data_IF_097283090893
#
_entry.id   IF_097283090893
#
_cell.length_a   1.000
_cell.length_b   1.000
_cell.length_c   1.000
_cell.angle_alpha   90.00
_cell.angle_beta   90.00
_cell.angle_gamma   90.00
#
_symmetry.space_group_name_H-M   'P 1'
#
loop_
_entity.id
_entity.type
_entity.pdbx_description
1 polymer ?
#
# COMPACT_ATOMS: atom_id res chain seq x y z
N UNK A 1 15.33 -5.37 -34.03
CA UNK A 1 15.01 -6.08 -34.57
C UNK A 1 13.54 -6.49 -34.89
N UNK A 2 13.13 -6.72 -35.65
CA UNK A 2 11.32 -7.01 -35.68
C UNK A 2 10.76 -8.40 -35.51
N UNK A 3 9.65 -8.05 -35.59
CA UNK A 3 8.82 -9.32 -34.52
C UNK A 3 8.64 -10.01 -35.95
N UNK A 4 7.45 -10.47 -34.98
CA UNK A 4 7.17 -11.89 -36.34
C UNK A 4 6.49 -11.45 -37.07
N UNK A 5 5.65 -10.33 -37.40
CA UNK A 5 4.96 -9.64 -38.40
C UNK A 5 6.02 -8.45 -38.82
N UNK A 6 6.90 -8.33 -38.78
CA UNK A 6 7.72 -7.70 -39.58
C UNK A 6 7.76 -5.86 -38.47
N UNK A 7 7.32 -5.90 -37.49
CA UNK A 7 6.84 -4.50 -36.43
C UNK A 7 8.48 -4.40 -35.70
N UNK A 8 8.90 -2.85 -35.86
CA UNK A 8 9.99 -2.62 -34.95
C UNK A 8 9.70 -2.72 -33.40
N UNK A 9 10.58 -3.94 -32.77
CA UNK A 9 10.54 -4.37 -31.39
C UNK A 9 11.27 -3.21 -30.76
N UNK A 10 12.36 -2.02 -31.06
CA UNK A 10 12.88 -1.66 -30.35
C UNK A 10 11.75 -0.14 -29.80
N UNK A 11 11.04 0.01 -31.13
CA UNK A 11 10.42 1.34 -30.84
C UNK A 11 9.42 0.84 -29.97
N UNK A 12 8.34 -0.72 -29.41
CA UNK A 12 7.82 -0.65 -29.15
C UNK A 12 7.94 -1.07 -27.53
N UNK A 13 9.32 -1.40 -27.43
CA UNK A 13 9.65 -1.48 -25.86
C UNK A 13 9.78 -0.39 -25.50
N UNK A 14 10.43 0.90 -26.26
CA UNK A 14 10.76 2.08 -25.71
C UNK A 14 9.30 2.88 -25.27
N UNK A 15 8.58 2.55 -25.89
CA UNK A 15 6.93 3.00 -25.88
C UNK A 15 6.11 2.32 -24.41
N UNK A 16 6.50 1.32 -24.74
CA UNK A 16 6.10 0.18 -23.18
C UNK A 16 6.66 0.83 -21.80
N UNK A 17 8.07 0.55 -22.46
CA UNK A 17 8.68 1.32 -20.73
C UNK A 17 8.60 2.39 -20.07
N UNK A 18 7.96 3.22 -20.89
CA UNK A 18 7.56 4.77 -20.38
C UNK A 18 6.01 4.71 -19.60
N UNK A 19 5.24 3.51 -20.44
CA UNK A 19 3.39 3.33 -19.85
C UNK A 19 3.81 2.25 -18.53
N UNK A 20 4.65 1.45 -18.40
CA UNK A 20 4.81 0.70 -17.76
C UNK A 20 5.74 1.12 -16.17
N UNK A 21 6.88 1.98 -16.33
CA UNK A 21 7.18 2.55 -15.25
C UNK A 21 6.25 3.33 -14.77
N UNK A 22 5.82 4.11 -15.27
CA UNK A 22 4.67 5.56 -15.18
C UNK A 22 3.36 4.67 -14.47
N UNK A 23 3.05 3.97 -14.52
CA UNK A 23 1.81 2.67 -13.91
C UNK A 23 2.56 2.13 -12.89
N UNK A 24 3.36 1.25 -12.59
CA UNK A 24 4.23 1.17 -11.98
C UNK A 24 4.34 1.94 -10.50
N UNK A 25 5.34 3.25 -10.84
CA UNK A 25 5.01 4.41 -9.89
C UNK A 25 3.58 4.67 -9.43
N UNK A 26 2.78 4.46 -10.34
CA UNK A 26 1.27 5.30 -9.96
C UNK A 26 0.74 4.15 -9.01
N UNK A 27 0.94 2.94 -8.97
CA UNK A 27 0.39 1.86 -8.59
C UNK A 27 1.07 1.49 -6.56
N UNK A 28 2.54 2.32 -7.09
CA UNK A 28 3.18 2.21 -5.33
C UNK A 28 2.99 3.22 -4.80
N UNK A 29 2.80 4.46 -5.43
CA UNK A 29 1.88 5.79 -4.85
C UNK A 29 1.17 5.17 -3.71
N UNK A 30 -0.30 5.06 -4.47
CA UNK A 30 -1.66 4.92 -3.68
C UNK A 30 -1.26 3.50 -2.85
N UNK A 31 -1.21 2.23 -3.26
CA UNK A 31 -1.01 0.97 -2.46
C UNK A 31 -0.04 1.84 -1.08
N UNK A 32 1.05 2.78 -0.65
CA UNK A 32 1.83 3.07 0.02
C UNK A 32 1.06 4.61 0.82
N UNK A 33 0.48 4.84 0.18
CA UNK A 33 -0.76 5.93 0.93
C UNK A 33 -1.50 5.52 1.64
N UNK A 34 -2.42 4.59 1.00
CA UNK A 34 -3.06 3.76 1.58
C UNK A 34 -2.61 3.10 2.76
N UNK A 35 -1.73 2.35 2.26
CA UNK A 35 -1.28 1.19 3.51
C UNK A 35 0.04 2.17 4.68
N UNK A 36 -0.22 3.41 4.29
CA UNK A 36 0.71 4.63 5.57
C UNK A 36 -0.57 4.95 6.35
N UNK A 37 -1.55 5.42 5.46
CA UNK A 37 -2.75 6.26 6.64
C UNK A 37 -3.73 5.19 6.87
N UNK A 38 -4.32 3.65 6.37
CA UNK A 38 -4.78 2.79 7.48
C UNK A 38 -3.96 1.75 8.28
N UNK A 39 -2.65 1.81 7.96
CA UNK A 39 -1.88 1.14 8.94
C UNK A 39 -1.06 1.94 10.22
N UNK A 40 -0.76 3.48 9.63
CA UNK A 40 -0.45 4.59 10.78
C UNK A 40 -1.67 4.42 11.65
N UNK A 41 -2.88 4.79 10.83
CA UNK A 41 -3.60 5.01 11.98
C UNK A 41 -4.19 3.84 13.09
N UNK A 42 -4.06 2.72 12.21
CA UNK A 42 -4.10 0.97 13.90
C UNK A 42 -3.19 1.12 14.16
N UNK A 43 -2.04 1.38 13.73
CA UNK A 43 -1.00 1.36 14.79
C UNK A 43 -1.10 2.41 16.33
N UNK A 44 -1.39 3.29 15.66
CA UNK A 44 -1.20 4.54 16.76
C UNK A 44 -1.94 4.71 18.14
N UNK A 45 -3.42 4.26 17.09
CA UNK A 45 -4.73 4.05 17.90
C UNK A 45 -4.65 3.15 18.58
N UNK A 46 -4.72 2.18 18.17
CA UNK A 46 -4.58 0.19 18.98
C UNK A 46 -5.88 0.40 19.57
N UNK A 47 -5.61 -0.67 20.32
CA UNK A 47 -6.85 -1.03 20.71
C UNK A 47 -8.02 -1.44 19.81
N UNK A 48 -9.40 -1.54 20.05
CA UNK A 48 -10.59 -2.46 19.46
C UNK A 48 -10.59 -1.41 17.84
N UNK A 49 -10.28 -0.71 17.35
CA UNK A 49 -9.89 -0.12 16.02
C UNK A 49 -8.80 -0.71 15.01
N UNK A 50 -7.78 -0.87 16.16
CA UNK A 50 -6.64 -1.99 15.35
C UNK A 50 -6.93 -3.47 14.95
N UNK A 51 -7.91 -3.67 16.49
CA UNK A 51 -8.26 -4.99 16.23
C UNK A 51 -9.33 -5.21 15.09
N UNK A 52 -10.68 -4.22 14.81
CA UNK A 52 -10.93 -4.23 13.64
C UNK A 52 -10.52 -4.07 12.16
N UNK A 53 -9.65 -3.00 11.95
CA UNK A 53 -8.89 -2.64 10.87
C UNK A 53 -8.25 -4.04 10.27
N UNK A 54 -7.21 -4.86 11.34
CA UNK A 54 -6.55 -5.33 11.10
C UNK A 54 -7.47 -7.29 10.53
N UNK A 55 -8.46 -7.15 11.21
CA UNK A 55 -9.82 -8.55 11.10
C UNK A 55 -10.09 -8.15 9.19
N UNK A 56 -10.50 -6.93 8.78
CA UNK A 56 -10.75 -6.93 8.01
C UNK A 56 -9.27 -6.80 6.78
N UNK A 57 -8.35 -6.46 7.26
CA UNK A 57 -7.43 -6.70 6.06
C UNK A 57 -7.49 -8.32 6.41
N UNK A 58 -7.41 -9.44 7.44
CA UNK A 58 -6.84 -10.86 7.64
C UNK A 58 -8.35 -11.21 6.24
N UNK A 59 -9.14 -10.73 6.62
CA UNK A 59 -10.25 -11.21 5.29
C UNK A 59 -9.93 -11.18 3.95
N UNK A 60 -9.09 -9.97 3.53
CA UNK A 60 -8.88 -9.70 2.30
C UNK A 60 -7.64 -10.72 1.54
N UNK A 61 -6.58 -11.18 2.53
CA UNK A 61 -5.09 -11.31 2.57
C UNK A 61 -5.77 -12.72 2.77
N UNK A 62 -6.60 -13.38 2.37
CA UNK A 62 -7.57 -15.21 2.62
C UNK A 62 -7.48 -15.52 1.57
N UNK A 63 -7.56 -14.61 0.59
CA UNK A 63 -7.64 -14.24 -1.05
C UNK A 63 -6.59 -14.20 -1.39
N UNK A 64 -6.02 -15.37 -2.61
CA UNK A 64 -4.90 -14.86 -3.00
C UNK A 64 -4.85 -13.53 -4.14
N UNK A 65 -4.08 -12.65 -3.80
CA UNK A 65 -4.00 -11.06 -3.95
C UNK A 65 -4.33 -11.56 -5.65
N UNK A 66 -3.80 -11.97 -6.82
CA UNK A 66 -4.08 -12.13 -7.84
C UNK A 66 -5.34 -12.07 -8.62
N UNK A 67 -6.22 -13.04 -7.70
CA UNK A 67 -7.64 -13.69 -8.05
C UNK A 67 -8.36 -12.54 -7.29
N UNK A 68 -8.34 -11.76 -6.36
CA UNK A 68 -9.01 -10.35 -5.94
C UNK A 68 -8.52 -9.41 -6.71
N UNK A 69 -7.20 -9.05 -7.37
CA UNK A 69 -7.01 -7.99 -8.44
C UNK A 69 -7.72 -8.36 -9.95
N UNK A 70 -8.09 -9.40 -9.94
CA UNK A 70 -8.76 -10.21 -11.50
C UNK A 70 -10.51 -9.94 -10.90
N UNK A 71 -10.43 -10.12 -9.91
CA UNK A 71 -11.94 -9.87 -9.82
C UNK A 71 -12.35 -8.32 -9.81
N UNK A 72 -11.65 -7.64 -8.94
CA UNK A 72 -11.41 -6.03 -8.74
C UNK A 72 -12.13 -5.20 -10.45
N UNK A 73 -10.71 -5.92 -12.14
CA UNK A 73 -10.74 -5.12 -12.49
C UNK A 73 -11.78 -5.64 -13.12
N UNK A 74 -12.59 -6.96 -13.21
CA UNK A 74 -13.77 -7.16 -13.61
C UNK A 74 -15.23 -6.23 -13.28
N UNK A 75 -15.23 -6.14 -12.05
CA UNK A 75 -15.73 -4.99 -11.71
C UNK A 75 -15.80 -3.56 -11.85
N UNK A 76 -14.68 -2.98 -12.09
CA UNK A 76 -14.12 -1.98 -11.89
C UNK A 76 -14.19 -1.59 -13.71
N UNK A 77 -14.27 -2.83 -14.20
CA UNK A 77 -14.03 -2.73 -15.94
C UNK A 77 -12.30 -2.52 -16.72
N UNK A 78 -12.54 -2.30 -17.93
CA UNK A 78 -11.31 -2.39 -18.57
C UNK A 78 -10.64 -0.92 -18.71
N UNK A 79 -9.22 -0.78 -18.53
CA UNK A 79 -8.64 -0.13 -18.55
C UNK A 79 -7.39 0.14 -17.65
N UNK A 80 -6.33 1.03 -17.89
CA UNK A 80 -5.17 1.18 -17.27
C UNK A 80 -5.20 1.49 -15.73
N UNK A 81 -6.02 2.81 -15.90
CA UNK A 81 -6.29 3.49 -14.38
C UNK A 81 -6.82 2.42 -13.18
N UNK A 82 -8.12 1.39 -13.87
CA UNK A 82 -9.11 0.44 -13.05
C UNK A 82 -8.18 -0.23 -12.92
N UNK A 83 -7.10 -0.94 -14.04
CA UNK A 83 -5.98 -1.73 -13.09
C UNK A 83 -5.31 -1.20 -12.14
N UNK A 84 -5.06 -0.23 -12.29
CA UNK A 84 -3.46 0.75 -10.91
C UNK A 84 -5.00 0.86 -9.85
N UNK A 85 -5.88 0.94 -9.63
CA UNK A 85 -7.14 0.89 -8.90
C UNK A 85 -7.24 -0.38 -7.83
N UNK A 86 -7.59 -1.72 -8.76
CA UNK A 86 -7.80 -2.66 -8.32
C UNK A 86 -6.39 -3.21 -7.55
N UNK A 87 -5.25 -3.43 -8.27
CA UNK A 87 -3.77 -3.78 -7.70
C UNK A 87 -3.90 -3.05 -6.31
N UNK A 88 -3.98 -1.97 -6.37
CA UNK A 88 -3.75 -1.13 -4.86
C UNK A 88 -4.77 -1.44 -3.88
N UNK A 89 -6.26 -1.39 -4.24
CA UNK A 89 -7.25 -2.34 -3.13
C UNK A 89 -7.22 -3.38 -2.94
N UNK A 90 -6.57 -4.20 -3.94
CA UNK A 90 -5.81 -5.72 -3.36
C UNK A 90 -4.19 -5.68 -2.52
N UNK A 91 -3.59 -4.97 -2.64
CA UNK A 91 -2.51 -4.64 -1.86
C UNK A 91 -2.50 -3.95 -0.73
N UNK A 92 -3.20 -2.92 -0.25
CA UNK A 92 -3.26 -2.29 0.47
C UNK A 92 -3.19 -3.01 2.03
N UNK A 93 -4.16 -3.69 2.03
CA UNK A 93 -4.15 -4.86 3.22
C UNK A 93 -2.49 -5.18 3.82
N UNK A 94 -1.69 -5.97 3.07
CA UNK A 94 -0.50 -6.24 3.49
C UNK A 94 0.27 -4.91 3.77
N UNK A 95 0.18 -3.92 2.60
CA UNK A 95 1.25 -2.64 3.30
C UNK A 95 0.87 -2.13 4.60
N UNK A 96 -0.26 -1.73 4.59
CA UNK A 96 -1.27 -1.51 5.95
C UNK A 96 -0.57 -1.95 7.14
N UNK A 97 -0.43 -3.56 7.13
CA UNK A 97 0.03 -4.32 8.08
C UNK A 97 1.44 -4.09 8.04
N UNK A 98 2.11 -4.26 7.18
CA UNK A 98 3.50 -3.82 7.33
C UNK A 98 3.94 -2.48 7.92
N UNK A 99 3.19 -1.40 8.07
CA UNK A 99 3.28 -0.29 8.39
C UNK A 99 2.75 -0.15 9.87
N UNK A 100 1.78 -0.69 10.26
CA UNK A 100 1.27 -0.74 11.53
C UNK A 100 2.37 -1.87 12.49
N UNK A 101 3.18 -2.66 11.63
CA UNK A 101 3.88 -3.37 12.76
C UNK A 101 5.65 -2.56 12.85
N UNK A 102 5.71 -1.53 11.61
CA UNK A 102 6.47 -0.34 11.84
C UNK A 102 6.41 0.66 12.96
N UNK A 103 5.24 1.09 13.18
CA UNK A 103 4.46 1.95 13.69
C UNK A 103 4.59 1.67 15.56
N UNK A 104 4.14 0.43 15.59
CA UNK A 104 4.44 -0.23 17.42
C UNK A 104 5.93 -0.33 17.24
N UNK A 105 6.30 -1.30 16.45
CA UNK A 105 7.84 -1.19 16.94
C UNK A 105 8.58 0.16 17.18
N UNK A 106 7.99 1.13 16.41
CA UNK A 106 8.69 2.66 16.66
C UNK A 106 7.77 2.98 17.92
N UNK A 107 6.01 3.15 18.46
CA UNK A 107 5.90 3.25 19.65
C UNK A 107 7.10 2.45 21.33
N UNK A 108 7.25 0.98 20.66
CA UNK A 108 8.18 0.99 21.84
C UNK A 108 9.67 0.75 21.83
N UNK A 109 10.06 1.51 20.99
CA UNK A 109 11.11 2.28 20.78
C UNK A 109 11.48 3.79 21.73
N UNK A 110 10.41 3.95 21.34
CA UNK A 110 10.25 5.49 21.98
C UNK A 110 9.96 5.77 23.18
N UNK A 111 9.12 4.59 23.63
CA UNK A 111 8.25 4.86 25.25
C UNK A 111 8.63 4.23 26.16
N UNK A 112 10.20 3.45 26.27
CA UNK A 112 10.84 2.94 27.02
C UNK A 112 11.83 4.12 27.59
N UNK A 113 11.60 5.12 27.20
CA UNK A 113 12.68 6.64 27.29
C UNK A 113 11.86 7.40 27.34
N UNK A 114 10.68 7.83 26.64
CA UNK A 114 10.31 9.29 26.40
C UNK A 114 9.27 9.28 27.32
N UNK A 115 8.78 8.13 28.05
CA UNK A 115 7.84 8.65 29.23
C UNK A 115 8.16 8.39 30.77
N UNK A 116 9.40 8.66 30.53
CA UNK A 116 9.86 8.93 31.67
C UNK A 116 10.23 10.29 31.93
N UNK A 117 10.00 11.16 30.78
CA UNK A 117 10.68 12.73 30.61
C UNK A 117 9.86 13.56 30.61
N UNK A 118 8.84 13.75 29.52
CA UNK A 118 8.50 14.56 28.29
C UNK A 118 7.00 15.09 27.98
N UNK A 119 6.00 14.60 28.74
CA UNK A 119 4.23 15.00 28.64
C UNK A 119 3.85 15.25 27.50
N UNK A 120 4.35 15.23 26.21
CA UNK A 120 3.73 15.81 25.01
C UNK A 120 2.82 15.17 24.25
N UNK A 121 2.10 15.94 23.55
CA UNK A 121 0.72 14.71 22.92
C UNK A 121 0.95 13.92 21.73
N UNK A 122 -0.17 13.34 21.85
CA UNK A 122 0.47 12.35 20.52
C UNK A 122 0.29 12.63 18.80
N UNK A 123 -0.08 13.66 18.54
CA UNK A 123 -0.24 14.36 17.23
C UNK A 123 0.79 14.66 16.93
N UNK A 124 1.88 15.61 17.87
CA UNK A 124 2.85 16.05 17.31
C UNK A 124 4.20 14.74 16.84
N UNK A 125 3.92 13.85 17.59
CA UNK A 125 5.36 13.01 17.45
C UNK A 125 4.68 12.31 16.14
N UNK A 126 4.04 12.25 15.59
CA UNK A 126 3.06 11.76 14.19
C UNK A 126 3.39 12.77 13.18
N UNK A 127 3.65 13.54 12.95
CA UNK A 127 4.45 14.73 12.22
C UNK A 127 5.91 15.34 12.08
N UNK A 128 5.93 14.62 13.22
CA UNK A 128 8.03 15.97 13.58
C UNK A 128 8.72 14.47 13.07
N UNK A 129 8.39 13.00 13.24
CA UNK A 129 9.34 11.89 13.33
C UNK A 129 9.05 10.75 12.28
N UNK A 130 7.94 11.09 11.02
CA UNK A 130 8.02 10.38 10.24
C UNK A 130 7.77 10.34 9.03
#
# INVERSE_FOLDING_TARGET
>A
GTDHLGRDIFSRLMAATRVSLGSVMACLLLVLTLGLVIGGSAGLIGGRVDQATMRVADMFMTFPTSILSFFMVGVLGTGLTNVIIAIALSHWAWYARMVRSLVISLRQREFVLASRLSGAGHVRVFVDHL
#
